data_IF_482789697807
#
_entry.id   IF_482789697807
#
_cell.length_a   1.000
_cell.length_b   1.000
_cell.length_c   1.000
_cell.angle_alpha   90.00
_cell.angle_beta   90.00
_cell.angle_gamma   90.00
#
_symmetry.space_group_name_H-M   'P 1'
#
loop_
_entity.id
_entity.type
_entity.pdbx_description
1 polymer ?
#
# COMPACT_ATOMS: atom_id res chain seq x y z
N UNK A 1 12.52 -31.35 15.63
CA UNK A 1 12.32 -29.79 14.94
C UNK A 1 10.84 -29.53 14.71
N UNK A 2 9.97 -29.00 15.08
CA UNK A 2 8.54 -29.17 14.76
C UNK A 2 8.86 -27.86 13.61
N UNK A 3 7.92 -28.58 12.36
CA UNK A 3 8.15 -27.72 11.10
C UNK A 3 7.58 -26.23 11.23
N UNK A 4 8.42 -24.91 10.93
CA UNK A 4 7.73 -23.86 11.06
C UNK A 4 6.50 -23.47 9.92
N UNK A 5 6.23 -24.25 9.46
CA UNK A 5 4.85 -24.20 8.63
C UNK A 5 4.04 -24.74 9.88
N UNK A 6 3.66 -25.98 10.42
CA UNK A 6 2.68 -26.16 11.34
C UNK A 6 2.78 -25.16 12.91
N UNK A 7 4.06 -24.75 13.17
CA UNK A 7 4.12 -23.07 13.87
C UNK A 7 3.25 -22.03 13.46
N UNK A 8 3.35 -21.55 12.59
CA UNK A 8 2.54 -20.46 11.55
C UNK A 8 1.13 -20.59 11.42
N UNK A 9 0.89 -22.18 11.01
CA UNK A 9 -0.61 -22.51 11.07
C UNK A 9 -1.03 -22.29 12.34
N UNK A 10 -0.61 -23.01 13.22
CA UNK A 10 -1.80 -22.75 14.71
C UNK A 10 -1.54 -21.70 15.04
N UNK A 11 -0.21 -20.68 15.25
CA UNK A 11 -0.47 -19.22 15.24
C UNK A 11 -1.69 -18.53 14.67
N UNK A 12 -1.57 -18.42 13.43
CA UNK A 12 -2.70 -17.69 13.01
C UNK A 12 -4.31 -18.52 13.52
N UNK A 13 -4.59 -19.66 13.28
CA UNK A 13 -5.71 -20.90 14.09
C UNK A 13 -5.98 -19.87 15.34
N UNK A 14 -4.98 -19.80 16.66
CA UNK A 14 -5.05 -19.60 17.64
C UNK A 14 -5.53 -18.10 17.76
N UNK A 15 -4.80 -17.35 17.11
CA UNK A 15 -5.32 -15.59 16.93
C UNK A 15 -6.49 -15.66 16.25
N UNK A 16 -7.23 -16.11 15.67
CA UNK A 16 -8.62 -16.10 14.85
C UNK A 16 -9.69 -17.00 16.13
N UNK A 17 -9.42 -17.89 16.54
CA UNK A 17 -10.31 -18.43 17.43
C UNK A 17 -10.48 -17.74 18.49
N UNK A 18 -9.40 -16.51 19.04
CA UNK A 18 -9.53 -15.71 20.26
C UNK A 18 -9.40 -15.93 21.40
N UNK A 19 -9.90 -15.34 22.37
CA UNK A 19 -10.36 -16.25 24.02
C UNK A 19 -11.57 -16.73 24.17
N UNK A 20 -11.16 -18.17 24.20
CA UNK A 20 -11.80 -19.53 24.47
C UNK A 20 -12.54 -20.53 22.65
N UNK A 21 -11.63 -19.96 21.80
CA UNK A 21 -11.84 -20.73 20.90
C UNK A 21 -10.62 -21.96 20.80
N UNK A 22 -11.12 -23.33 21.03
CA UNK A 22 -9.96 -24.43 20.79
C UNK A 22 -9.94 -24.73 19.80
N UNK A 23 -8.28 -24.64 19.37
CA UNK A 23 -7.75 -24.92 18.23
C UNK A 23 -7.12 -26.61 18.30
N UNK A 24 -7.32 -27.49 17.87
CA UNK A 24 -6.50 -28.93 17.47
C UNK A 24 -5.22 -28.68 16.13
N UNK A 25 -4.35 -29.23 16.17
CA UNK A 25 -3.77 -29.60 15.06
C UNK A 25 -2.88 -30.65 15.52
N UNK A 26 -3.54 -32.02 14.25
CA UNK A 26 -3.05 -33.05 13.95
C UNK A 26 -2.30 -32.96 12.52
N UNK A 27 -1.23 -34.52 13.00
CA UNK A 27 -0.96 -34.45 10.92
C UNK A 27 -1.46 -35.73 10.70
N UNK A 28 -2.05 -35.88 9.55
CA UNK A 28 -3.00 -36.56 8.83
C UNK A 28 -2.20 -37.22 7.48
N UNK A 29 -1.68 -37.82 7.19
CA UNK A 29 -1.04 -38.29 5.74
C UNK A 29 0.12 -37.10 5.59
N UNK A 30 0.99 -36.99 6.22
CA UNK A 30 1.90 -35.70 6.28
C UNK A 30 1.28 -34.33 6.08
N UNK A 31 0.22 -34.15 6.29
CA UNK A 31 -0.66 -32.77 6.32
C UNK A 31 -1.43 -32.08 7.36
N UNK A 32 -1.37 -30.93 7.66
CA UNK A 32 -1.47 -30.52 9.03
C UNK A 32 -3.35 -30.30 8.85
N UNK A 33 -3.78 -30.72 9.84
CA UNK A 33 -4.92 -30.90 10.00
C UNK A 33 -5.61 -30.45 11.31
N UNK A 34 -6.18 -29.10 11.12
CA UNK A 34 -6.92 -28.46 11.97
C UNK A 34 -8.53 -28.83 12.56
N UNK A 35 -8.70 -28.61 13.97
CA UNK A 35 -9.89 -28.92 14.60
C UNK A 35 -10.10 -27.50 15.55
N UNK A 36 -11.53 -26.63 14.90
CA UNK A 36 -12.22 -25.47 15.60
C UNK A 36 -13.44 -25.57 15.74
N UNK A 37 -13.50 -25.32 17.12
CA UNK A 37 -14.93 -25.85 17.65
C UNK A 37 -15.87 -24.32 17.20
N UNK A 38 -15.00 -23.07 16.93
CA UNK A 38 -15.80 -22.12 16.29
C UNK A 38 -16.23 -22.26 14.74
N UNK A 39 -17.27 -22.07 14.25
CA UNK A 39 -17.60 -21.87 12.59
C UNK A 39 -17.10 -21.01 12.32
N UNK A 40 -16.95 -19.92 12.48
CA UNK A 40 -16.91 -18.48 12.53
C UNK A 40 -15.49 -18.15 12.47
N UNK A 41 -14.40 -18.85 13.26
CA UNK A 41 -13.07 -18.82 13.13
C UNK A 41 -12.29 -19.98 12.58
N UNK A 42 -13.59 -20.92 12.00
CA UNK A 42 -12.86 -22.16 11.16
C UNK A 42 -12.96 -20.96 9.63
N UNK A 43 -13.78 -20.16 9.44
CA UNK A 43 -14.32 -19.85 8.33
C UNK A 43 -13.15 -18.53 7.60
N UNK A 44 -12.40 -17.55 8.65
CA UNK A 44 -11.88 -17.09 8.93
C UNK A 44 -10.27 -17.52 8.67
N UNK A 45 -10.02 -18.69 9.73
CA UNK A 45 -8.71 -19.30 9.39
C UNK A 45 -8.92 -19.53 7.70
N UNK A 46 -9.41 -20.63 7.16
CA UNK A 46 -9.75 -20.73 5.92
C UNK A 46 -9.39 -19.84 4.59
N UNK A 47 -9.61 -18.83 4.96
CA UNK A 47 -9.69 -17.34 4.26
C UNK A 47 -8.05 -16.93 4.42
N UNK A 48 -7.61 -16.60 5.86
CA UNK A 48 -6.26 -16.31 6.09
C UNK A 48 -5.41 -17.45 4.97
N UNK A 49 -5.21 -18.62 5.59
CA UNK A 49 -4.66 -19.54 4.96
C UNK A 49 -4.43 -19.64 3.55
N UNK A 50 -5.43 -19.32 2.69
CA UNK A 50 -5.81 -19.09 1.23
C UNK A 50 -5.30 -18.30 0.75
N UNK A 51 -5.19 -16.75 1.76
CA UNK A 51 -4.63 -15.53 1.28
C UNK A 51 -2.99 -15.71 1.16
N UNK A 52 -2.68 -16.43 1.79
CA UNK A 52 -1.02 -16.91 2.18
C UNK A 52 -0.64 -17.54 1.24
N UNK A 53 -1.45 -18.57 0.31
CA UNK A 53 -1.30 -18.74 -0.77
C UNK A 53 -1.23 -21.01 -0.30
N UNK A 54 -1.79 -21.08 0.64
CA UNK A 54 -2.20 -22.74 0.59
C UNK A 54 -3.36 -23.11 -0.26
N UNK A 55 -3.24 -24.14 -0.19
CA UNK A 55 -4.73 -25.44 -0.74
C UNK A 55 -4.94 -25.67 0.90
N UNK A 56 -6.58 -25.12 1.29
CA UNK A 56 -6.74 -25.80 2.16
C UNK A 56 -8.22 -26.94 2.03
N UNK A 57 -8.61 -27.66 2.11
CA UNK A 57 -9.80 -28.41 2.36
C UNK A 57 -10.94 -28.86 3.55
N UNK A 58 -11.88 -28.09 3.11
CA UNK A 58 -12.65 -28.32 4.78
C UNK A 58 -13.20 -29.91 4.55
N UNK A 59 -12.91 -30.39 5.36
CA UNK A 59 -13.79 -31.93 6.00
C UNK A 59 -14.44 -31.92 6.72
N UNK A 60 -15.21 -33.26 7.47
CA UNK A 60 -16.29 -33.22 8.72
C UNK A 60 -15.57 -32.76 9.66
N UNK A 61 -16.98 -32.15 10.19
CA UNK A 61 -16.76 -31.95 12.01
C UNK A 61 -15.87 -30.58 11.56
N UNK A 62 -16.13 -29.20 11.28
CA UNK A 62 -15.40 -28.49 11.33
C UNK A 62 -13.93 -28.29 11.17
N UNK A 63 -13.50 -29.60 10.28
CA UNK A 63 -12.03 -29.82 10.22
C UNK A 63 -11.33 -29.47 9.16
N UNK A 64 -10.03 -28.72 9.02
CA UNK A 64 -9.45 -28.02 7.82
C UNK A 64 -8.49 -28.52 7.53
N UNK A 65 -8.05 -29.15 6.23
CA UNK A 65 -6.91 -29.68 6.09
C UNK A 65 -5.67 -29.25 5.18
N UNK A 66 -4.31 -28.39 5.59
CA UNK A 66 -3.76 -27.65 5.13
C UNK A 66 -2.79 -28.62 3.72
N UNK A 67 -2.97 -28.59 2.22
CA UNK A 67 -1.98 -29.43 1.46
C UNK A 67 -1.07 -29.08 0.50
N UNK A 68 -0.44 -28.12 1.61
CA UNK A 68 0.99 -27.09 0.80
C UNK A 68 0.28 -26.28 -0.06
N UNK A 69 1.19 -25.67 -1.07
CA UNK A 69 1.05 -24.80 -2.15
C UNK A 69 0.12 -24.76 -2.83
N UNK A 70 -0.41 -23.42 -2.92
CA UNK A 70 -1.19 -23.18 -4.37
C UNK A 70 -1.11 -22.43 -5.42
N UNK A 71 -0.75 -22.92 -6.50
CA UNK A 71 -0.21 -21.72 -7.80
C UNK A 71 -1.53 -20.70 -7.88
N UNK A 72 -3.25 -20.91 -7.47
CA UNK A 72 -3.71 -20.03 -7.82
C UNK A 72 -3.76 -19.27 -6.34
N UNK A 73 -4.06 -19.90 -5.36
CA UNK A 73 -3.77 -19.49 -3.92
C UNK A 73 -2.36 -17.90 -4.21
N UNK A 74 -1.84 -18.79 -4.36
CA UNK A 74 -0.45 -17.50 -4.37
C UNK A 74 -0.55 -16.57 -5.70
N UNK A 75 -1.00 -16.21 -6.68
CA UNK A 75 -1.22 -15.68 -7.72
C UNK A 75 -2.13 -14.72 -7.29
N UNK A 76 -3.18 -15.22 -6.31
CA UNK A 76 -4.05 -14.37 -5.42
C UNK A 76 -3.28 -13.31 -4.68
N UNK A 77 -2.51 -14.07 -3.63
CA UNK A 77 -1.57 -13.60 -2.69
C UNK A 77 -0.63 -12.44 -3.51
N UNK A 78 -0.35 -12.59 -4.67
CA UNK A 78 0.32 -11.61 -5.54
C UNK A 78 -0.32 -10.07 -5.64
N UNK A 79 -1.51 -10.79 -6.09
CA UNK A 79 -2.57 -9.82 -6.48
C UNK A 79 -2.88 -9.01 -5.44
N UNK A 80 -3.15 -9.15 -4.18
CA UNK A 80 -3.21 -8.31 -3.49
C UNK A 80 -2.74 -7.54 -2.87
N UNK A 81 -1.46 -8.20 -2.61
CA UNK A 81 0.13 -7.42 -1.85
C UNK A 81 0.26 -6.58 -3.03
N UNK A 82 0.53 -6.44 -4.21
CA UNK A 82 -0.07 -5.46 -5.36
C UNK A 82 -0.88 -4.46 -5.33
N UNK A 83 -1.98 -4.91 -5.13
CA UNK A 83 -3.06 -4.13 -4.45
C UNK A 83 -2.40 -3.09 -3.38
N UNK A 84 -1.94 -4.26 -1.80
CA UNK A 84 -1.74 -3.03 -0.73
C UNK A 84 -1.01 -2.25 -1.00
N UNK A 85 0.67 -2.39 -2.06
CA UNK A 85 1.37 -1.46 -1.77
C UNK A 85 0.68 -0.44 -3.00
N UNK A 86 -0.11 -0.19 -3.60
CA UNK A 86 -0.82 0.48 -4.39
C UNK A 86 -1.65 1.75 -3.16
N UNK A 87 -2.01 1.05 -2.82
CA UNK A 87 -2.96 1.92 -2.08
C UNK A 87 -1.96 2.37 -0.59
N UNK A 88 -0.96 1.84 -0.36
CA UNK A 88 0.07 2.32 0.72
C UNK A 88 0.78 3.94 -0.11
N UNK A 89 1.13 3.50 -1.12
CA UNK A 89 1.83 5.07 -1.66
C UNK A 89 0.95 5.96 -1.62
N UNK A 90 -0.46 5.71 -2.16
CA UNK A 90 -1.31 6.93 -2.17
C UNK A 90 -2.10 7.44 -0.69
N UNK A 91 -2.02 6.61 0.13
CA UNK A 91 -3.05 6.83 1.39
C UNK A 91 -2.05 7.45 2.57
N UNK A 92 -0.86 7.93 2.16
CA UNK A 92 0.23 8.57 3.24
C UNK A 92 -0.79 9.77 3.89
N UNK A 93 -1.47 11.11 2.86
CA UNK A 93 -1.73 11.68 3.39
C UNK A 93 -3.43 11.52 4.17
N UNK A 94 -3.80 10.52 4.20
CA UNK A 94 -4.76 10.23 4.60
C UNK A 94 -4.00 10.05 6.20
N UNK A 95 -2.89 8.76 6.38
CA UNK A 95 -2.33 8.65 7.40
C UNK A 95 -1.75 9.81 8.31
N UNK A 96 -1.48 10.76 7.83
CA UNK A 96 -1.07 12.58 8.51
C UNK A 96 -2.16 12.62 8.88
N UNK A 97 -3.45 13.09 8.36
CA UNK A 97 -4.96 13.35 8.86
C UNK A 97 -5.24 12.41 10.30
N UNK A 98 -5.24 11.41 10.25
CA UNK A 98 -5.17 10.40 11.45
C UNK A 98 -4.28 10.80 12.59
N UNK A 99 -3.29 11.26 12.25
CA UNK A 99 -1.87 11.24 13.46
C UNK A 99 -2.27 12.69 14.13
N UNK A 100 -2.46 13.34 12.79
CA UNK A 100 -3.02 14.84 13.26
C UNK A 100 -4.15 15.17 14.31
N UNK A 101 -5.21 14.15 13.58
CA UNK A 101 -6.43 14.58 14.38
C UNK A 101 -6.52 13.83 15.66
N UNK A 102 -5.96 12.92 15.75
CA UNK A 102 -5.45 11.94 17.20
C UNK A 102 -4.93 12.95 18.11
N UNK A 103 -3.83 13.48 17.76
CA UNK A 103 -2.94 14.77 17.96
C UNK A 103 -3.91 15.86 18.89
N UNK A 104 -4.61 16.33 18.11
CA UNK A 104 -5.66 17.12 18.61
C UNK A 104 -6.56 16.62 19.51
N UNK A 105 -7.06 15.93 19.44
CA UNK A 105 -7.92 15.04 20.66
C UNK A 105 -7.08 14.91 21.99
N UNK A 106 -6.35 14.58 22.20
CA UNK A 106 -5.54 14.49 23.30
C UNK A 106 -4.84 15.78 23.53
N UNK A 107 -4.56 17.31 22.93
CA UNK A 107 -4.42 18.39 23.33
C UNK A 107 -5.93 19.03 23.88
N UNK A 108 -7.53 18.86 23.21
CA UNK A 108 -8.23 19.37 23.73
C UNK A 108 -8.63 18.43 24.81
N UNK A 109 -8.58 17.31 24.97
CA UNK A 109 -8.92 16.57 26.33
C UNK A 109 -8.64 18.02 27.68
N UNK A 110 -7.89 18.38 27.94
CA UNK A 110 -7.29 19.39 29.27
C UNK A 110 -6.42 18.39 29.76
N UNK A 111 -5.80 17.07 29.69
CA UNK A 111 -5.35 16.20 31.02
C UNK A 111 -3.83 16.64 30.27
N UNK A 112 -3.19 16.50 31.29
CA UNK A 112 -1.69 16.53 31.57
C UNK A 112 -1.16 15.22 30.37
N UNK A 113 -0.60 15.45 29.03
CA UNK A 113 -0.62 14.57 28.16
C UNK A 113 1.13 15.14 27.59
N UNK A 114 2.34 14.07 27.71
CA UNK A 114 3.45 14.24 27.52
C UNK A 114 3.42 14.39 25.44
N UNK A 115 4.13 14.66 25.05
CA UNK A 115 4.23 13.95 23.60
C UNK A 115 4.39 12.78 23.16
N UNK A 116 5.32 12.24 24.07
CA UNK A 116 5.83 10.76 24.35
C UNK A 116 4.06 10.05 23.96
N UNK A 117 3.15 10.26 25.38
CA UNK A 117 1.86 9.57 24.80
C UNK A 117 1.00 9.79 23.33
N UNK A 118 1.13 10.85 22.87
CA UNK A 118 0.57 11.56 21.89
C UNK A 118 0.93 10.58 20.78
N UNK A 119 2.51 10.81 20.34
CA UNK A 119 3.13 9.80 19.67
C UNK A 119 2.63 8.47 19.78
N UNK A 120 2.36 8.33 20.81
CA UNK A 120 2.23 6.03 21.45
C UNK A 120 0.90 6.51 21.03
N UNK A 121 -0.28 7.37 21.07
CA UNK A 121 -1.99 7.19 20.95
C UNK A 121 -2.22 7.29 19.29
N UNK A 122 -0.96 8.30 18.02
CA UNK A 122 -0.73 8.32 17.08
C UNK A 122 -0.33 7.10 16.47
N UNK A 123 0.41 6.23 16.99
CA UNK A 123 0.88 5.50 16.27
C UNK A 123 -0.20 3.84 16.47
N UNK A 124 -0.40 3.77 17.14
CA UNK A 124 -1.46 2.69 17.63
C UNK A 124 -2.60 2.85 16.83
N UNK A 125 -3.05 4.44 16.87
CA UNK A 125 -4.38 4.28 16.16
C UNK A 125 -3.80 4.35 14.58
N UNK A 126 -2.75 4.81 13.83
CA UNK A 126 -2.01 4.85 12.29
C UNK A 126 -2.08 3.08 12.51
N UNK A 127 -1.27 2.45 13.12
CA UNK A 127 -0.99 0.66 13.21
C UNK A 127 -2.37 -0.01 13.20
N UNK A 128 -3.76 0.46 13.65
CA UNK A 128 -4.63 -0.13 13.41
C UNK A 128 -5.76 -0.15 12.18
N UNK A 129 -5.02 1.35 11.34
CA UNK A 129 -5.50 1.43 10.25
C UNK A 129 -5.23 0.61 8.72
N UNK A 130 -3.85 0.39 9.18
CA UNK A 130 -2.69 -0.35 8.30
C UNK A 130 -3.00 -1.99 8.04
N UNK A 131 -3.03 -2.46 9.03
CA UNK A 131 -3.51 -3.58 9.22
C UNK A 131 -2.01 -4.94 8.83
N UNK A 132 -1.75 -4.75 7.38
CA UNK A 132 -0.57 -5.49 7.49
C UNK A 132 0.40 -5.22 7.78
N UNK A 133 0.81 -4.92 8.78
CA UNK A 133 1.87 -5.25 9.62
C UNK A 133 1.92 -6.53 10.58
N UNK A 134 0.77 -6.66 11.33
CA UNK A 134 0.39 -7.95 11.78
C UNK A 134 0.45 -9.00 11.10
N UNK A 135 -0.21 -8.96 9.81
CA UNK A 135 -0.65 -10.36 8.99
C UNK A 135 0.77 -10.25 8.78
N UNK A 136 1.91 -9.73 8.99
CA UNK A 136 3.41 -10.14 7.68
C UNK A 136 4.06 -10.34 8.92
N UNK A 137 3.77 -10.68 10.47
CA UNK A 137 4.61 -10.80 11.29
C UNK A 137 3.82 -12.21 11.53
N UNK A 138 2.89 -12.76 11.48
CA UNK A 138 2.45 -14.08 11.09
C UNK A 138 2.99 -14.98 10.75
N UNK A 139 3.79 -14.23 9.40
CA UNK A 139 4.70 -15.35 8.29
C UNK A 139 5.82 -15.14 8.55
N UNK A 140 6.58 -14.06 9.19
CA UNK A 140 7.70 -14.02 9.22
C UNK A 140 9.14 -14.69 9.18
N UNK A 141 8.38 -16.15 10.02
CA UNK A 141 9.70 -17.33 9.99
C UNK A 141 8.93 -18.43 9.21
N UNK A 142 8.28 -18.30 8.30
CA UNK A 142 7.65 -19.26 7.49
C UNK A 142 8.34 -19.93 6.50
N UNK A 143 8.90 -20.77 6.64
CA UNK A 143 9.87 -21.72 5.33
C UNK A 143 8.97 -22.37 4.29
N UNK A 144 9.37 -21.11 3.58
CA UNK A 144 8.82 -21.49 1.90
C UNK A 144 9.47 -22.20 0.91
N UNK A 145 9.90 -23.28 1.56
CA UNK A 145 10.97 -24.02 0.36
C UNK A 145 9.90 -25.27 -0.58
N UNK A 146 10.20 -25.24 -1.47
CA UNK A 146 9.41 -26.03 -2.95
C UNK A 146 10.67 -26.66 -3.41
N UNK A 147 10.38 -27.51 -4.33
CA UNK A 147 11.24 -28.21 -5.61
C UNK A 147 10.24 -28.27 -6.72
N UNK A 148 8.97 -27.22 -6.87
CA UNK A 148 8.58 -26.80 -7.92
C UNK A 148 9.16 -25.18 -8.30
N UNK A 149 9.64 -25.24 -9.11
CA UNK A 149 10.52 -23.95 -9.98
C UNK A 149 9.41 -23.01 -10.27
N UNK A 150 7.81 -23.14 -10.76
CA UNK A 150 7.33 -21.93 -10.63
C UNK A 150 6.20 -21.68 -9.50
N UNK A 151 6.21 -22.74 -8.76
CA UNK A 151 6.01 -22.10 -7.16
C UNK A 151 6.94 -21.22 -6.54
N UNK A 152 8.32 -21.99 -6.58
CA UNK A 152 9.45 -21.30 -5.83
C UNK A 152 9.11 -19.39 -6.67
N UNK A 153 9.01 -19.29 -7.52
CA UNK A 153 9.45 -18.12 -7.82
C UNK A 153 7.95 -17.16 -7.96
N UNK A 154 7.01 -17.81 -7.32
CA UNK A 154 5.74 -17.09 -7.00
C UNK A 154 5.87 -16.58 -5.21
N UNK A 155 6.87 -17.84 -4.82
CA UNK A 155 7.17 -17.43 -3.63
C UNK A 155 8.36 -16.18 -2.91
N UNK A 156 9.00 -16.33 -4.17
CA UNK A 156 10.21 -15.10 -4.14
C UNK A 156 9.90 -13.77 -4.09
N UNK A 157 8.15 -13.54 -5.56
CA UNK A 157 7.82 -12.78 -5.79
C UNK A 157 7.07 -12.12 -4.61
N UNK A 158 6.38 -13.04 -3.41
CA UNK A 158 5.69 -12.83 -2.93
C UNK A 158 6.57 -12.40 -1.24
N UNK A 159 8.00 -12.62 -1.52
CA UNK A 159 8.63 -12.36 -0.24
C UNK A 159 9.33 -10.86 -0.68
N UNK A 160 9.22 -10.41 -1.99
CA UNK A 160 9.97 -8.98 -2.20
C UNK A 160 8.51 -8.27 -1.84
N UNK A 161 7.23 -8.58 -2.57
CA UNK A 161 6.02 -7.78 -1.65
C UNK A 161 6.24 -7.40 -0.53
N UNK A 162 6.33 -8.49 0.31
CA UNK A 162 5.78 -8.13 1.97
C UNK A 162 6.85 -7.56 2.32
N UNK A 163 7.84 -7.58 1.79
CA UNK A 163 9.18 -6.31 2.22
C UNK A 163 8.94 -5.27 2.04
N UNK A 164 8.37 -4.84 0.73
CA UNK A 164 7.77 -3.85 0.54
C UNK A 164 6.62 -3.22 0.97
N UNK A 165 5.42 -4.34 1.25
CA UNK A 165 4.55 -3.59 2.13
C UNK A 165 4.98 -3.31 3.57
N UNK A 166 5.99 -4.51 4.03
CA UNK A 166 6.61 -3.56 5.62
C UNK A 166 7.15 -2.17 5.68
N UNK A 167 7.89 -2.25 3.93
CA UNK A 167 8.84 -0.54 3.73
C UNK A 167 7.92 0.42 3.88
N UNK A 168 7.05 0.19 3.01
CA UNK A 168 5.94 1.14 3.10
C UNK A 168 5.01 1.60 4.39
N UNK A 169 4.21 0.46 5.07
CA UNK A 169 4.48 0.75 6.61
C UNK A 169 4.94 1.61 7.79
N UNK A 170 6.12 1.12 7.44
CA UNK A 170 7.14 2.30 8.00
C UNK A 170 7.66 3.19 7.96
N UNK A 171 7.26 3.74 6.46
CA UNK A 171 7.26 5.27 5.92
C UNK A 171 6.07 5.88 6.65
N UNK A 172 4.62 5.65 6.77
CA UNK A 172 3.53 5.51 6.89
C UNK A 172 3.55 5.73 8.27
N UNK A 173 4.15 5.09 9.37
CA UNK A 173 4.39 5.24 10.42
C UNK A 173 5.51 6.99 11.08
N UNK A 174 6.37 6.40 10.05
CA UNK A 174 7.64 8.25 10.47
C UNK A 174 6.48 8.89 9.79
N UNK A 175 5.95 9.25 8.76
CA UNK A 175 5.25 10.39 8.21
C UNK A 175 3.71 10.93 9.83
N UNK A 176 3.61 9.59 10.33
CA UNK A 176 2.74 10.37 11.39
C UNK A 176 3.54 10.59 12.65
N UNK A 177 4.67 10.05 13.15
CA UNK A 177 5.71 10.66 13.54
C UNK A 177 6.02 11.65 13.75
N UNK A 178 6.03 12.56 11.87
CA UNK A 178 6.92 13.68 12.11
C UNK A 178 5.90 14.87 12.03
N UNK A 179 4.49 14.24 11.78
CA UNK A 179 2.99 15.13 11.35
C UNK A 179 2.54 15.45 12.95
N UNK A 180 2.92 14.80 13.66
CA UNK A 180 2.57 15.02 15.22
C UNK A 180 3.45 15.76 16.10
N UNK A 181 4.99 15.44 15.82
CA UNK A 181 5.90 16.33 16.77
C UNK A 181 6.17 17.41 15.88
N UNK A 182 5.59 17.97 14.72
CA UNK A 182 5.68 19.35 14.32
C UNK A 182 4.52 19.92 14.37
N UNK A 183 3.32 19.24 14.75
CA UNK A 183 1.90 20.03 15.15
C UNK A 183 1.78 19.91 16.56
N UNK A 184 2.85 19.61 17.41
CA UNK A 184 2.87 19.34 18.53
C UNK A 184 3.58 20.92 18.93
N UNK A 185 4.70 20.94 18.41
CA UNK A 185 5.79 22.18 18.28
C UNK A 185 5.07 23.57 18.19
N UNK A 186 4.09 23.40 16.97
CA UNK A 186 3.54 24.33 16.41
C UNK A 186 2.33 25.19 17.60
N UNK A 187 1.60 24.20 18.48
CA UNK A 187 0.95 24.66 18.93
C UNK A 187 1.26 25.01 20.89
N UNK A 188 2.56 23.51 21.25
CA UNK A 188 2.65 24.20 22.59
C UNK A 188 4.17 25.26 22.77
N UNK A 189 4.86 25.13 21.23
CA UNK A 189 5.86 26.02 21.46
C UNK A 189 5.75 27.30 20.49
N UNK A 190 5.02 27.70 19.54
CA UNK A 190 5.06 28.32 18.70
C UNK A 190 3.70 29.32 18.84
N UNK A 191 2.62 28.69 19.58
CA UNK A 191 1.36 28.75 20.11
C UNK A 191 0.25 29.43 18.83
N UNK A 192 0.50 28.28 17.84
CA UNK A 192 0.27 28.84 16.17
C UNK A 192 -2.10 28.32 16.46
N UNK A 193 -2.14 29.06 15.63
CA UNK A 193 -3.98 28.43 15.50
C UNK A 193 -3.84 27.00 15.17
N UNK A 194 -4.96 25.90 15.19
CA UNK A 194 -4.97 24.59 15.33
C UNK A 194 -4.65 24.56 13.43
N UNK A 195 -5.25 25.12 12.68
CA UNK A 195 -5.48 25.19 11.39
C UNK A 195 -3.89 25.86 10.72
N UNK A 196 -3.43 27.00 11.49
CA UNK A 196 -1.36 26.88 10.76
C UNK A 196 -1.04 25.48 11.31
N UNK A 197 -0.70 24.95 12.06
CA UNK A 197 -0.10 23.72 12.71
C UNK A 197 -0.61 22.73 11.99
N UNK A 198 -2.10 22.40 11.77
CA UNK A 198 -2.36 21.60 10.60
C UNK A 198 -1.32 21.38 9.22
N UNK A 199 -1.39 22.93 8.45
CA UNK A 199 -1.38 22.99 7.47
C UNK A 199 0.54 22.45 7.22
N UNK A 200 1.28 23.17 8.24
CA UNK A 200 3.07 23.03 8.57
C UNK A 200 3.50 21.35 8.99
N UNK A 201 2.48 20.46 9.47
CA UNK A 201 2.41 19.43 10.10
C UNK A 201 2.20 18.48 9.03
N UNK A 202 1.52 18.44 7.87
CA UNK A 202 1.02 18.27 6.63
C UNK A 202 2.78 17.94 5.76
N UNK A 203 2.69 19.26 5.22
CA UNK A 203 3.70 19.71 4.69
C UNK A 203 5.00 19.17 5.03
N UNK A 204 5.14 19.39 6.33
CA UNK A 204 6.58 18.47 6.66
C UNK A 204 6.75 17.15 6.78
N UNK A 205 5.25 16.49 7.13
CA UNK A 205 5.40 15.01 6.69
C UNK A 205 5.43 14.56 5.68
N UNK A 206 4.88 15.07 4.10
CA UNK A 206 5.10 14.88 3.31
C UNK A 206 5.91 14.97 2.46
N UNK A 207 6.68 15.72 2.69
CA UNK A 207 8.01 16.52 2.06
C UNK A 207 9.10 15.68 1.56
N UNK A 208 9.63 14.61 2.53
CA UNK A 208 10.36 13.37 1.49
C UNK A 208 9.85 12.63 0.78
N UNK A 209 8.51 12.78 0.35
CA UNK A 209 7.91 11.84 -0.51
C UNK A 209 7.94 12.50 -2.03
N UNK A 210 7.56 13.88 -1.71
CA UNK A 210 7.67 14.61 -3.02
C UNK A 210 8.39 14.99 -3.46
N UNK A 211 10.12 14.82 -2.81
CA UNK A 211 10.82 14.82 -4.41
C UNK A 211 10.91 13.64 -5.01
N UNK A 212 11.02 11.91 -5.04
CA UNK A 212 11.17 11.17 -5.76
C UNK A 212 10.07 11.22 -7.03
N UNK A 213 8.46 11.82 -6.43
CA UNK A 213 7.54 12.03 -7.74
C UNK A 213 7.87 12.90 -8.84
N UNK A 214 8.76 13.71 -8.75
CA UNK A 214 9.11 14.88 -9.71
C UNK A 214 10.34 14.35 -10.61
N UNK A 215 11.19 13.10 -9.82
CA UNK A 215 12.41 12.61 -10.65
C UNK A 215 12.01 11.79 -11.27
N UNK A 216 10.80 10.88 -11.34
CA UNK A 216 9.92 10.20 -12.31
C UNK A 216 9.33 10.81 -13.02
N UNK A 217 8.78 11.48 -13.41
CA UNK A 217 7.86 12.85 -14.27
C UNK A 217 8.90 12.72 -15.39
N UNK A 218 8.51 11.96 -16.45
CA UNK A 218 9.32 12.22 -17.98
C UNK A 218 9.22 13.41 -18.39
N UNK A 219 10.63 14.11 -18.76
CA UNK A 219 10.99 15.12 -18.86
C UNK A 219 9.81 15.61 -20.23
N UNK A 220 9.21 16.74 -20.07
CA UNK A 220 8.43 17.64 -21.33
C UNK A 220 9.25 17.20 -22.91
N UNK A 221 8.40 16.42 -23.50
CA UNK A 221 9.46 16.24 -24.69
C UNK A 221 9.56 17.87 -25.58
N UNK A 222 10.97 18.09 -25.37
CA UNK A 222 11.73 19.23 -26.19
C UNK A 222 10.54 19.70 -27.41
N UNK A 223 10.37 20.89 -26.53
CA UNK A 223 9.75 21.64 -28.10
C UNK A 223 10.21 21.83 -29.34
N UNK A 224 10.04 21.02 -30.76
CA UNK A 224 11.01 21.15 -31.94
C UNK A 224 10.34 22.37 -32.52
N UNK A 225 11.64 23.40 -32.29
CA UNK A 225 11.83 24.64 -33.28
C UNK A 225 12.09 25.51 -32.26
N UNK A 226 13.05 25.57 -32.03
CA UNK A 226 13.99 27.02 -31.78
C UNK A 226 15.17 26.91 -32.45
N UNK A 227 14.74 27.16 -34.07
CA UNK A 227 16.73 27.10 -34.40
C UNK A 227 17.60 28.46 -33.93
N UNK A 228 19.08 27.53 -33.47
CA UNK A 228 20.01 28.82 -33.01
C UNK A 228 19.93 29.56 -34.34
N UNK A 229 19.57 31.24 -33.86
CA UNK A 229 19.59 32.42 -34.20
C UNK A 229 21.55 32.29 -34.08
N UNK A 230 22.36 32.61 -35.64
CA UNK A 230 23.56 33.22 -35.65
C UNK A 230 23.36 34.43 -35.75
N UNK A 231 24.12 35.12 -35.73
CA UNK A 231 24.27 36.58 -36.30
C UNK A 231 24.86 36.88 -37.68
N UNK A 232 24.83 37.91 -38.29
CA UNK A 232 25.66 38.35 -39.39
C UNK A 232 26.58 37.56 -40.68
N UNK A 233 26.38 38.60 -41.75
CA UNK A 233 25.56 39.44 -42.55
C UNK A 233 25.91 39.30 -43.83
N UNK A 234 25.10 40.23 -44.84
CA UNK A 234 25.80 40.84 -46.30
C UNK A 234 25.77 39.36 -47.31
N UNK A 235 24.46 39.65 -48.21
CA UNK A 235 23.98 40.15 -49.40
C UNK A 235 22.90 40.08 -50.23
N UNK A 236 22.56 41.58 -50.48
CA UNK A 236 21.43 41.75 -51.77
C UNK A 236 22.29 41.60 -52.95
N UNK A 237 21.18 41.53 -54.16
CA UNK A 237 20.44 41.26 -54.51
C UNK A 237 19.81 40.63 -55.58
N UNK A 238 18.47 40.97 -55.45
CA UNK A 238 17.82 40.54 -56.82
C UNK A 238 16.86 39.72 -57.34
N UNK A 239 15.07 40.37 -57.76
CA UNK A 239 14.96 40.08 -58.77
C UNK A 239 13.49 39.49 -57.82
N UNK A 240 12.13 40.29 -58.19
CA UNK A 240 10.68 40.13 -58.87
C UNK A 240 10.04 38.80 -58.85
N UNK A 241 8.83 39.00 -58.32
CA UNK A 241 7.71 38.51 -59.26
C UNK A 241 6.43 38.11 -58.75
N UNK A 242 5.25 38.66 -58.80
CA UNK A 242 4.36 38.14 -58.50
C UNK A 242 3.50 37.20 -57.56
N UNK A 243 2.59 37.70 -56.66
CA UNK A 243 1.22 37.91 -57.04
C UNK A 243 0.02 37.20 -55.79
N UNK A 244 -0.86 37.71 -55.47
CA UNK A 244 -2.46 37.29 -55.42
C UNK A 244 -2.36 36.08 -53.93
N UNK A 245 -3.22 36.16 -53.04
CA UNK A 245 -3.59 35.12 -52.37
C UNK A 245 -5.25 34.72 -53.16
N UNK A 246 -5.82 33.70 -52.91
CA UNK A 246 -6.84 34.25 -51.70
C UNK A 246 -7.39 32.75 -51.27
N UNK A 247 -8.31 33.45 -50.38
CA UNK A 247 -9.10 32.65 -48.86
C UNK A 247 -9.85 31.10 -49.85
N UNK A 248 -10.00 30.53 -48.29
CA UNK A 248 -11.24 29.63 -48.39
C UNK A 248 -11.07 28.61 -47.51
N UNK A 249 -12.10 28.70 -46.44
CA UNK A 249 -13.60 28.59 -46.02
C UNK A 249 -13.42 27.35 -46.25
N UNK A 250 -14.47 26.32 -45.18
CA UNK A 250 -14.82 25.04 -44.69
C UNK A 250 -14.42 24.27 -44.75
N UNK A 251 -14.99 22.88 -43.36
CA UNK A 251 -15.94 23.05 -42.84
C UNK A 251 -15.86 21.30 -41.88
N UNK A 252 -16.99 21.12 -41.04
CA UNK A 252 -17.11 19.97 -40.48
C UNK A 252 -17.11 18.68 -40.49
N UNK A 253 -16.92 18.36 -39.09
CA UNK A 253 -17.51 16.05 -39.50
C UNK A 253 -16.95 16.16 -37.64
N UNK A 254 -17.77 15.05 -37.05
CA UNK A 254 -19.03 14.81 -36.66
C UNK A 254 -18.87 13.81 -35.22
N UNK A 255 -20.00 13.84 -34.75
CA UNK A 255 -20.11 13.30 -33.69
C UNK A 255 -20.54 11.53 -33.87
N UNK A 256 -20.18 11.10 -32.89
CA UNK A 256 -20.40 9.83 -32.47
C UNK A 256 -21.91 8.96 -31.38
N UNK A 257 -22.48 8.30 -32.16
CA UNK A 257 -23.64 8.07 -31.68
C UNK A 257 -23.36 6.83 -30.46
N UNK A 258 -24.19 6.97 -29.93
CA UNK A 258 -23.85 5.52 -28.91
C UNK A 258 -25.03 4.66 -29.27
N UNK A 259 -24.39 3.49 -29.31
CA UNK A 259 -25.07 2.27 -29.42
C UNK A 259 -25.62 1.33 -27.82
N UNK A 260 -26.61 1.23 -28.06
CA UNK A 260 -26.99 0.44 -26.90
C UNK A 260 -27.70 -0.92 -27.60
N UNK A 261 -27.30 -1.76 -26.49
CA UNK A 261 -27.63 -3.44 -27.23
C UNK A 261 -28.87 -3.91 -26.29
N UNK A 262 -29.66 -4.73 -27.14
CA UNK A 262 -30.25 -5.94 -26.03
C UNK A 262 -29.44 -6.48 -25.70
#
# INVERSE_FOLDING_TARGET
>A
MTDSRVQVIQRICERLAGDGGAVRLDMVGGHPRLHMDQRLAQQQARRELTLLGWKVIEGREHTLTVMGWSRENLAYRLRTLLLACGMLRHERQHTVHVAIACAERHLEAGHPTTLEDVLEAARNEVARELRWPARLEDVGDLDRSTHDPAIAAQLDHIRRLEAEVRHLCDQHLAAARTAVEVFWKCRRTAHMSSETARHVAIQEALRPHLAPELDDRPAPPRPAGLAAGGPAADHDPGFSGWREAPRGSTGRGAGRSRRARP
#
